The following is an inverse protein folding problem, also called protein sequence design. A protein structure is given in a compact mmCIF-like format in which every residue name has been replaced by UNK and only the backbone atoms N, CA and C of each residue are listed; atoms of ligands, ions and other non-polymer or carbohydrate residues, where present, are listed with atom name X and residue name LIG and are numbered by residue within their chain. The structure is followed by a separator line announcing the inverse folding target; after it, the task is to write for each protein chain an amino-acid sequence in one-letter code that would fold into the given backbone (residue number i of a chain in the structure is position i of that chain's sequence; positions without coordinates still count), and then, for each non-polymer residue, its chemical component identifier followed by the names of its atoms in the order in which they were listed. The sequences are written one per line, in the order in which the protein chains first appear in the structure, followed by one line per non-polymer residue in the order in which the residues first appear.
data_IF_966523303091
#
_entry.id   IF_966523303091
#
_cell.length_a   1.000
_cell.length_b   1.000
_cell.length_c   1.000
_cell.angle_alpha   90.00
_cell.angle_beta   90.00
_cell.angle_gamma   90.00
#
_symmetry.space_group_name_H-M   'P 1'
#
loop_
_entity.id
_entity.type
_entity.pdbx_description
1 polymer ?
#
# COMPACT_ATOMS: atom_id res chain seq x y z
N UNK A 1 -4.91 -5.55 -43.75
CA UNK A 1 -5.01 -5.96 -42.23
C UNK A 1 -6.36 -6.96 -42.11
N UNK A 2 -5.89 -8.10 -41.73
CA UNK A 2 -6.85 -8.81 -41.43
C UNK A 2 -7.79 -8.90 -40.03
N UNK A 3 -9.03 -9.52 -39.33
CA UNK A 3 -9.36 -9.12 -38.35
C UNK A 3 -8.42 -9.52 -36.99
N UNK A 4 -7.71 -10.86 -37.70
CA UNK A 4 -7.15 -10.76 -35.82
C UNK A 4 -5.66 -10.29 -35.94
N UNK A 5 -4.92 -9.42 -36.88
CA UNK A 5 -4.22 -9.03 -37.37
C UNK A 5 -4.25 -7.21 -36.14
N UNK A 6 -5.43 -6.93 -36.28
CA UNK A 6 -6.27 -5.51 -35.33
C UNK A 6 -6.76 -5.73 -34.17
N UNK A 7 -7.03 -7.55 -33.81
CA UNK A 7 -6.85 -7.62 -32.59
C UNK A 7 -5.67 -7.82 -31.71
N UNK A 8 -4.91 -8.69 -32.67
CA UNK A 8 -3.42 -8.45 -31.96
C UNK A 8 -2.73 -7.33 -31.63
N UNK A 9 -2.52 -6.42 -32.34
CA UNK A 9 -2.36 -5.12 -32.11
C UNK A 9 -2.80 -4.42 -31.21
N UNK A 10 -4.33 -4.33 -31.43
CA UNK A 10 -5.35 -3.65 -30.27
C UNK A 10 -4.79 -4.38 -28.25
N UNK A 11 -4.25 -5.50 -28.62
CA UNK A 11 -4.30 -6.14 -27.15
C UNK A 11 -2.67 -6.29 -27.02
N UNK A 12 -1.72 -5.93 -27.62
CA UNK A 12 -0.16 -5.12 -27.57
C UNK A 12 -0.43 -3.80 -27.21
N UNK A 13 -1.09 -3.12 -27.30
CA UNK A 13 -1.51 -1.38 -26.90
C UNK A 13 -1.66 -1.98 -25.75
N UNK A 14 -2.44 -2.34 -25.46
CA UNK A 14 -3.42 -2.83 -24.01
C UNK A 14 -2.62 -3.42 -22.61
N UNK A 15 -1.87 -3.90 -23.27
CA UNK A 15 -0.31 -5.12 -22.67
C UNK A 15 0.25 -4.00 -22.42
N UNK A 16 0.86 -3.16 -22.83
CA UNK A 16 1.72 -1.85 -23.17
C UNK A 16 1.62 -1.10 -21.75
N UNK A 17 -0.18 -0.54 -22.03
CA UNK A 17 -0.42 0.01 -21.16
C UNK A 17 -0.65 -0.49 -20.08
N UNK A 18 -0.70 -1.44 -19.54
CA UNK A 18 -1.36 -2.33 -18.13
C UNK A 18 0.31 -2.36 -17.55
N UNK A 19 1.46 -2.56 -18.38
CA UNK A 19 3.08 -2.55 -18.15
C UNK A 19 3.29 -1.43 -17.71
N UNK A 20 3.09 0.36 -18.82
CA UNK A 20 3.15 1.38 -17.80
C UNK A 20 2.33 1.70 -16.66
N UNK A 21 0.87 1.60 -16.50
CA UNK A 21 0.62 1.84 -15.32
C UNK A 21 0.86 1.53 -14.12
N UNK A 22 1.37 -0.22 -13.69
CA UNK A 22 2.16 -0.98 -13.33
C UNK A 22 3.38 -0.46 -12.58
N UNK A 23 3.91 -0.36 -13.35
CA UNK A 23 5.67 0.67 -13.85
C UNK A 23 5.26 1.70 -12.95
N UNK A 24 4.54 2.68 -13.13
CA UNK A 24 4.41 4.33 -12.50
C UNK A 24 3.78 3.93 -10.61
N UNK A 25 3.07 2.83 -10.73
CA UNK A 25 2.35 2.57 -9.56
C UNK A 25 3.38 2.51 -8.43
N UNK A 26 3.88 1.44 -9.38
CA UNK A 26 5.61 0.72 -8.19
C UNK A 26 6.26 1.90 -7.77
N UNK A 27 6.61 2.34 -8.79
CA UNK A 27 7.54 3.71 -8.38
C UNK A 27 6.53 4.87 -7.29
N UNK A 28 5.79 5.04 -7.55
CA UNK A 28 4.49 5.50 -6.60
C UNK A 28 4.67 5.50 -5.05
N UNK A 29 4.69 4.00 -5.04
CA UNK A 29 4.66 3.14 -3.83
C UNK A 29 5.86 3.26 -3.60
N UNK A 30 7.03 2.97 -3.51
CA UNK A 30 7.95 3.01 -3.28
C UNK A 30 8.99 4.59 -2.81
N UNK A 31 8.34 5.25 -3.48
CA UNK A 31 8.57 6.85 -3.23
C UNK A 31 7.29 6.65 -2.02
N UNK A 32 6.54 6.87 -1.63
CA UNK A 32 5.86 6.70 -0.40
C UNK A 32 5.94 6.15 0.32
N UNK A 33 6.50 4.76 0.25
CA UNK A 33 7.10 3.84 1.15
C UNK A 33 8.51 4.78 2.05
N UNK A 34 9.52 5.33 1.53
CA UNK A 34 10.50 5.64 1.41
C UNK A 34 10.48 7.27 2.23
N UNK A 35 9.21 7.81 1.61
CA UNK A 35 9.22 9.03 2.43
C UNK A 35 8.33 9.20 3.85
N UNK A 36 7.67 8.50 3.55
CA UNK A 36 6.80 8.43 5.37
C UNK A 36 8.06 8.06 5.80
N UNK A 37 8.72 7.03 5.64
CA UNK A 37 9.45 6.63 6.79
C UNK A 37 10.33 7.65 7.23
N UNK A 38 10.74 8.32 6.32
CA UNK A 38 11.40 9.66 6.34
C UNK A 38 10.66 10.86 7.62
N UNK A 39 9.35 11.17 7.04
CA UNK A 39 8.52 11.88 7.52
C UNK A 39 8.28 11.42 9.13
N UNK A 40 8.21 10.14 9.41
CA UNK A 40 8.09 9.09 10.91
C UNK A 40 9.13 9.60 11.55
N UNK A 41 10.37 9.19 11.20
CA UNK A 41 11.97 9.89 11.79
C UNK A 41 12.11 8.58 12.60
N UNK A 42 12.00 7.07 12.63
CA UNK A 42 12.53 6.44 13.37
C UNK A 42 13.86 6.46 13.69
N UNK A 43 14.06 6.50 14.83
CA UNK A 43 15.77 6.56 15.18
C UNK A 43 16.45 5.38 14.49
N UNK A 44 15.95 4.02 14.46
CA UNK A 44 16.65 3.31 14.07
C UNK A 44 15.84 2.28 13.03
N UNK A 45 16.98 1.22 12.32
CA UNK A 45 16.10 0.92 11.28
C UNK A 45 15.12 1.36 10.36
N UNK A 46 14.19 0.14 9.29
CA UNK A 46 13.31 0.52 8.12
C UNK A 46 12.01 0.67 9.38
N UNK A 47 11.23 1.33 9.29
CA UNK A 47 9.77 2.29 10.18
C UNK A 47 8.50 1.49 8.30
N UNK A 48 9.01 1.67 7.34
CA UNK A 48 8.28 1.25 6.45
C UNK A 48 8.06 0.23 5.87
N UNK A 49 7.12 -0.82 5.25
CA UNK A 49 7.96 -1.56 4.07
C UNK A 49 6.59 -2.11 3.55
N UNK A 50 6.69 -2.06 1.88
CA UNK A 50 5.54 -2.20 1.00
C UNK A 50 5.20 -3.93 1.04
N UNK A 51 3.95 -4.30 1.07
CA UNK A 51 3.25 -5.76 1.71
C UNK A 51 2.16 -5.70 0.79
N UNK A 52 1.59 -6.92 0.90
CA UNK A 52 0.22 -7.67 -0.27
C UNK A 52 -1.01 -6.56 0.71
N UNK A 53 -1.66 -6.17 -0.11
CA UNK A 53 -2.84 -5.72 0.36
C UNK A 53 -3.58 -6.43 1.40
N UNK A 54 -3.51 -7.74 1.10
CA UNK A 54 -4.61 -8.42 1.92
C UNK A 54 -3.82 -9.79 2.32
N UNK A 55 -4.26 -10.37 2.96
CA UNK A 55 -3.52 -12.16 3.59
C UNK A 55 -2.62 -11.70 5.06
N UNK A 56 -1.83 -12.84 5.33
CA UNK A 56 -0.23 -12.62 6.27
C UNK A 56 0.44 -12.10 5.34
N UNK A 57 0.69 -11.05 6.47
CA UNK A 57 2.34 -10.83 5.87
C UNK A 57 3.67 -10.70 6.86
N UNK A 58 4.88 -10.39 5.85
CA UNK A 58 6.39 -10.30 6.81
C UNK A 58 7.07 -9.17 6.45
N UNK A 59 7.19 -8.19 7.24
CA UNK A 59 7.89 -6.95 7.71
C UNK A 59 9.67 -7.16 6.20
N UNK A 60 9.23 -7.19 5.35
CA UNK A 60 10.42 -7.49 4.31
C UNK A 60 10.54 -6.89 2.66
N UNK A 61 11.09 -6.96 1.96
CA UNK A 61 10.83 -6.13 0.54
C UNK A 61 10.20 -7.40 -0.12
N UNK A 62 9.14 -7.60 -0.18
CA UNK A 62 8.04 -8.07 -1.28
C UNK A 62 8.37 -7.85 -2.85
N UNK A 63 8.85 -7.04 -3.11
CA UNK A 63 8.93 -6.49 -4.59
C UNK A 63 7.67 -6.48 -5.13
N UNK A 64 7.43 -7.09 -6.33
CA UNK A 64 6.50 -7.22 -7.16
C UNK A 64 5.20 -7.89 -6.84
N UNK A 65 5.47 -8.69 -5.12
CA UNK A 65 4.63 -9.00 -4.58
C UNK A 65 3.74 -8.46 -3.60
N UNK A 66 4.32 -7.22 -3.02
CA UNK A 66 3.26 -6.41 -2.56
C UNK A 66 2.22 -5.83 -3.39
N UNK A 67 1.94 -6.27 -4.85
CA UNK A 67 0.99 -5.70 -5.34
C UNK A 67 -0.05 -6.36 -5.61
N UNK A 68 -1.48 -5.62 -5.79
CA UNK A 68 -2.44 -7.18 -6.44
C UNK A 68 -1.79 -7.39 -7.45
N UNK A 69 -1.60 -6.78 -8.23
CA UNK A 69 -1.22 -7.54 -10.26
C UNK A 69 0.16 -7.33 -9.97
N UNK A 70 1.08 -8.68 -9.70
CA UNK A 70 2.24 -8.10 -10.00
C UNK A 70 2.54 -8.75 -11.68
N UNK A 71 3.79 -8.91 -11.82
CA UNK A 71 4.16 -8.89 -13.46
C UNK A 71 3.99 -10.41 -14.22
N UNK A 72 2.28 -10.60 -14.15
CA UNK A 72 3.00 -12.10 -14.77
C UNK A 72 1.41 -11.91 -15.78
N UNK A 73 1.54 -13.11 -17.00
CA UNK A 73 0.74 -13.46 -17.76
C UNK A 73 -0.07 -12.32 -18.22
N UNK A 74 -1.40 -12.13 -18.49
CA UNK A 74 -2.34 -11.37 -19.24
C UNK A 74 -2.61 -9.91 -18.15
N UNK A 75 -2.21 -8.81 -18.10
CA UNK A 75 -2.67 -8.57 -16.97
C UNK A 75 -3.59 -7.01 -17.61
N UNK A 76 -4.57 -7.18 -16.32
CA UNK A 76 -6.01 -5.99 -16.68
C UNK A 76 -5.03 -4.82 -16.38
N UNK A 77 -5.81 -3.82 -17.43
CA UNK A 77 -5.72 -2.34 -16.98
C UNK A 77 -6.96 -2.33 -16.05
N UNK A 78 -6.46 -2.26 -15.08
CA UNK A 78 -7.12 -2.06 -13.39
C UNK A 78 -6.27 -0.96 -12.50
N UNK A 79 -7.03 -0.81 -11.23
CA UNK A 79 -6.32 -0.27 -9.68
C UNK A 79 -5.69 -1.08 -8.94
N UNK A 80 -4.48 -0.77 -9.19
CA UNK A 80 -3.01 -1.55 -7.88
C UNK A 80 -3.01 -1.36 -6.85
N UNK A 81 -3.71 -1.98 -5.75
CA UNK A 81 -4.05 -1.86 -4.33
C UNK A 81 -2.37 -2.66 -3.72
N UNK A 82 -1.66 -1.96 -2.89
CA UNK A 82 -0.90 -2.55 -2.22
C UNK A 82 -0.80 -2.07 -0.53
N UNK A 83 -0.02 -2.73 0.42
CA UNK A 83 -0.13 -2.38 1.17
C UNK A 83 0.85 -1.79 2.11
N UNK A 84 1.11 -0.46 3.12
CA UNK A 84 1.70 0.37 3.66
C UNK A 84 2.23 -0.62 4.98
N UNK A 85 2.72 -1.28 5.35
CA UNK A 85 3.19 -1.93 7.20
C UNK A 85 4.04 -0.77 7.63
N UNK A 86 3.78 -0.04 8.38
CA UNK A 86 4.23 0.57 9.15
C UNK A 86 4.91 0.28 11.07
N UNK A 87 5.70 0.57 11.12
CA UNK A 87 6.77 -0.09 12.08
C UNK A 87 5.49 0.80 13.70
N UNK A 88 5.25 0.24 14.53
CA UNK A 88 4.05 0.75 15.82
C UNK A 88 5.10 0.58 17.19
N UNK A 89 6.10 -0.11 17.62
CA UNK A 89 6.55 -0.32 18.33
C UNK A 89 8.35 -0.66 18.34
N UNK A 90 9.04 -0.47 19.20
CA UNK A 90 10.20 -1.52 19.49
C UNK A 90 11.10 -2.82 19.32
N UNK A 91 9.63 -3.39 19.45
CA UNK A 91 9.54 -4.67 18.90
C UNK A 91 9.85 -5.35 17.44
N UNK A 92 9.37 -4.30 16.74
CA UNK A 92 8.78 -4.33 15.52
C UNK A 92 7.95 -4.93 15.21
N UNK A 93 6.47 -4.67 15.68
CA UNK A 93 5.31 -4.59 15.34
C UNK A 93 4.75 -4.25 14.29
N UNK A 94 4.10 -4.09 13.25
CA UNK A 94 3.57 -3.40 12.16
C UNK A 94 2.22 -3.52 11.77
N UNK A 95 1.17 -2.91 11.39
CA UNK A 95 0.38 -2.15 11.21
C UNK A 95 0.11 -2.03 9.66
N UNK A 96 -0.63 -2.53 8.95
CA UNK A 96 -0.87 -2.09 7.58
C UNK A 96 -1.90 -1.60 7.34
N UNK A 97 -1.20 -0.39 6.48
CA UNK A 97 -2.37 0.69 5.89
C UNK A 97 -2.29 0.23 4.39
N UNK A 98 -3.80 -0.39 3.94
CA UNK A 98 -4.17 -0.34 2.72
C UNK A 98 -3.98 0.76 1.66
N UNK A 99 -3.22 0.64 0.40
CA UNK A 99 -4.01 2.01 -0.61
C UNK A 99 -4.19 0.76 -1.70
N UNK A 100 -5.06 2.01 -2.40
CA UNK A 100 -5.87 1.18 -3.79
C UNK A 100 -5.11 2.81 -4.74
N UNK A 101 -4.69 2.40 -6.03
CA UNK A 101 -4.00 3.35 -6.60
C UNK A 101 -4.56 3.32 -7.96
N UNK A 102 -5.45 4.27 -8.81
CA UNK A 102 -5.84 4.16 -9.84
C UNK A 102 -5.04 5.62 -11.29
N UNK A 103 -4.76 5.43 -11.85
CA UNK A 103 -5.09 6.73 -13.15
C UNK A 103 -6.15 7.37 -13.51
N UNK A 104 -5.80 8.80 -13.26
CA UNK A 104 -7.46 9.52 -13.91
C UNK A 104 -6.65 10.62 -14.78
N UNK A 105 -6.57 10.28 -15.85
CA UNK A 105 -5.54 11.34 -16.83
C UNK A 105 -4.42 11.51 -16.93
N UNK A 106 -3.85 12.59 -16.52
CA UNK A 106 -2.37 12.63 -15.82
C UNK A 106 -1.73 12.62 -14.53
N UNK A 107 -2.67 12.30 -13.85
CA UNK A 107 -3.19 12.27 -12.43
C UNK A 107 -3.28 10.68 -12.09
N UNK A 108 -2.79 10.56 -10.68
CA UNK A 108 -2.51 9.42 -9.99
C UNK A 108 -3.70 9.60 -8.96
N UNK A 109 -4.78 8.73 -8.35
CA UNK A 109 -6.22 8.78 -6.98
C UNK A 109 -4.99 7.86 -6.34
N UNK A 110 -4.46 7.79 -5.20
CA UNK A 110 -4.56 6.92 -4.04
C UNK A 110 -5.97 6.99 -2.90
N UNK A 111 -6.26 6.13 -2.99
CA UNK A 111 -7.65 5.97 -2.24
C UNK A 111 -6.57 4.84 -0.95
N UNK A 112 -6.85 5.62 0.11
CA UNK A 112 -6.34 4.25 1.85
C UNK A 112 -8.16 3.97 2.23
N UNK A 113 -7.64 2.72 2.19
CA UNK A 113 -8.37 2.47 3.00
C UNK A 113 -9.49 2.66 4.33
N UNK A 114 -10.88 2.84 4.27
CA UNK A 114 -11.53 3.54 5.46
C UNK A 114 -11.07 4.87 5.79
N UNK A 115 -10.14 5.75 4.81
CA UNK A 115 -9.74 7.09 5.03
C UNK A 115 -9.77 7.87 3.60
N UNK A 116 -9.00 9.04 3.07
CA UNK A 116 -9.57 9.87 2.05
C UNK A 116 -8.67 9.46 1.01
N UNK A 117 -8.89 10.19 -0.53
CA UNK A 117 -8.10 9.75 -1.18
C UNK A 117 -7.21 11.16 -1.42
N UNK A 118 -6.12 10.82 -2.22
CA UNK A 118 -5.38 11.75 -2.64
C UNK A 118 -4.74 11.88 -4.42
N UNK A 119 -4.81 13.11 -4.50
CA UNK A 119 -4.35 13.27 -6.03
C UNK A 119 -2.42 13.04 -6.08
N UNK A 120 -1.76 12.94 -6.54
CA UNK A 120 -0.56 12.54 -7.26
C UNK A 120 -0.09 12.68 -8.93
N UNK A 121 1.20 13.47 -8.67
CA UNK A 121 1.38 13.66 -10.34
C UNK A 121 2.85 13.09 -10.29
N UNK A 122 3.66 12.27 -11.08
CA UNK A 122 4.70 11.80 -10.56
C UNK A 122 5.64 12.58 -11.58
N UNK A 123 7.08 12.61 -11.11
CA UNK A 123 7.30 12.17 -9.74
C UNK A 123 6.79 13.11 -8.80
N UNK A 124 6.49 12.50 -7.50
CA UNK A 124 6.28 12.68 -6.62
C UNK A 124 7.28 13.73 -5.34
N UNK A 125 7.93 14.11 -6.06
CA UNK A 125 9.24 15.15 -5.26
C UNK A 125 8.66 16.40 -5.94
N UNK A 126 8.36 16.73 -6.85
CA UNK A 126 7.60 17.70 -7.47
C UNK A 126 6.00 18.48 -7.01
N UNK A 127 5.84 17.97 -5.93
CA UNK A 127 4.29 18.34 -5.28
C UNK A 127 4.90 17.72 -3.54
N UNK A 128 4.70 18.91 -2.80
CA UNK A 128 4.65 18.71 -1.44
C UNK A 128 3.93 17.58 -0.72
N UNK A 129 4.54 15.90 -0.48
CA UNK A 129 3.77 14.95 -0.36
C UNK A 129 3.68 14.96 1.02
N UNK A 130 3.90 15.85 2.09
CA UNK A 130 3.90 15.98 3.85
C UNK A 130 2.32 15.94 4.02
N UNK A 131 1.36 16.58 3.29
CA UNK A 131 0.26 16.31 3.48
C UNK A 131 -0.42 15.03 3.90
N UNK A 132 -0.07 14.25 3.05
CA UNK A 132 -0.36 12.80 2.54
C UNK A 132 0.28 11.95 3.63
N UNK A 133 1.86 11.71 4.00
CA UNK A 133 2.18 11.61 5.27
C UNK A 133 1.66 11.76 6.65
N UNK A 134 1.58 13.16 6.78
CA UNK A 134 0.59 13.75 7.80
C UNK A 134 -0.65 12.58 7.94
N UNK A 135 -1.20 12.47 6.89
CA UNK A 135 -2.15 11.93 7.16
C UNK A 135 -2.64 10.07 7.32
N UNK A 136 -1.27 9.60 6.57
CA UNK A 136 -1.06 8.53 6.87
C UNK A 136 -1.07 8.23 8.51
N UNK A 137 0.24 8.86 9.17
CA UNK A 137 0.61 9.07 9.86
C UNK A 137 -0.85 9.14 11.15
N UNK A 138 -1.46 9.71 10.82
CA UNK A 138 -2.71 10.09 11.50
C UNK A 138 -3.57 9.11 11.53
N UNK A 139 -3.92 8.67 10.63
CA UNK A 139 -4.38 7.33 10.19
C UNK A 139 -4.05 6.06 11.31
N UNK A 140 -2.32 5.86 11.28
CA UNK A 140 -1.96 4.56 12.33
C UNK A 140 -2.35 5.23 13.55
N UNK A 141 -2.39 6.54 13.88
CA UNK A 141 -2.17 6.90 15.72
C UNK A 141 -3.70 6.98 15.95
N UNK A 142 -4.72 7.05 15.06
CA UNK A 142 -6.36 7.31 15.30
C UNK A 142 -6.47 6.01 15.12
N UNK A 143 -6.38 5.30 14.98
CA UNK A 143 -6.85 3.77 14.85
C UNK A 143 -6.36 3.47 16.38
N UNK A 144 -5.09 3.66 17.01
CA UNK A 144 -5.20 3.04 18.62
C UNK A 144 -5.66 3.71 19.29
N UNK A 145 -5.45 5.10 18.99
CA UNK A 145 -6.43 6.15 20.17
C UNK A 145 -7.93 5.61 20.25
N UNK A 146 -9.10 5.55 19.25
CA UNK A 146 -9.86 4.91 19.16
C UNK A 146 -10.29 3.59 20.06
N UNK A 147 -9.43 2.61 19.70
CA UNK A 147 -9.19 1.64 20.33
C UNK A 147 -9.08 1.48 21.73
N UNK A 148 -8.22 2.26 22.22
CA UNK A 148 -8.13 2.77 23.88
C UNK A 148 -9.52 3.28 24.51
N UNK A 149 -10.03 4.09 23.54
CA UNK A 149 -10.85 4.88 24.10
C UNK A 149 -12.36 3.74 24.26
N UNK A 150 -12.51 3.37 22.69
CA UNK A 150 -13.31 2.12 23.00
C UNK A 150 -13.42 0.85 24.32
N UNK A 151 -11.94 0.62 24.77
CA UNK A 151 -11.81 -0.31 25.87
C UNK A 151 -12.32 0.65 27.18
N UNK A 152 -11.66 1.72 27.49
CA UNK A 152 -11.91 2.35 28.18
C UNK A 152 -14.00 2.63 28.45
N UNK A 153 -14.42 2.76 27.40
CA UNK A 153 -16.04 2.95 27.56
C UNK A 153 -16.84 1.56 27.73
N UNK A 154 -16.03 0.48 27.46
CA UNK A 154 -16.55 -0.76 27.67
C UNK A 154 -17.29 -1.01 26.00
N UNK A 155 -16.66 -0.80 24.74
CA UNK A 155 -17.57 -0.91 23.67
C UNK A 155 -16.62 -1.39 23.11
N UNK A 156 -16.24 -2.67 22.41
CA UNK A 156 -15.26 -3.07 21.09
C UNK A 156 -15.72 -2.82 19.80
N UNK A 157 -16.60 -2.25 19.48
CA UNK A 157 -16.83 -2.08 17.71
C UNK A 157 -16.32 -3.70 17.51
N UNK A 158 -16.47 -3.65 15.91
CA UNK A 158 -16.59 -4.50 15.26
C UNK A 158 -15.62 -4.32 13.53
N UNK A 159 -14.96 -3.06 14.02
CA UNK A 159 -14.30 -2.95 12.69
C UNK A 159 -12.36 -3.55 13.09
N UNK A 160 -12.11 -4.80 12.25
CA UNK A 160 -11.00 -5.15 12.11
C UNK A 160 -10.11 -4.44 11.59
N UNK A 161 -9.00 -3.70 11.61
CA UNK A 161 -7.69 -3.78 10.64
C UNK A 161 -6.71 -4.53 11.10
N UNK A 162 -6.58 -5.25 9.62
CA UNK A 162 -5.26 -6.37 9.83
C UNK A 162 -3.94 -6.05 10.76
N UNK A 163 -3.97 -6.30 12.01
CA UNK A 163 -3.38 -6.85 13.16
C UNK A 163 -2.27 -8.02 12.56
N UNK A 164 -1.25 -8.15 12.53
CA UNK A 164 -0.20 -9.43 12.17
C UNK A 164 0.15 -9.41 13.69
N UNK A 165 -0.14 -10.77 14.19
CA UNK A 165 0.49 -11.12 15.58
C UNK A 165 1.87 -12.09 15.14
N UNK A 166 3.23 -11.62 15.37
CA UNK A 166 4.34 -11.67 14.85
C UNK A 166 4.78 -13.42 15.59
N UNK A 167 4.18 -13.89 16.75
CA UNK A 167 4.42 -14.60 17.91
C UNK A 167 4.29 -15.82 17.53
N UNK A 168 3.08 -15.99 16.77
CA UNK A 168 2.90 -17.37 16.76
C UNK A 168 3.73 -18.90 15.97
N UNK A 169 5.06 -18.29 15.23
CA UNK A 169 5.67 -19.03 14.96
C UNK A 169 6.29 -19.94 15.30
N UNK A 170 6.69 -19.98 16.73
CA UNK A 170 7.27 -20.24 17.93
C UNK A 170 7.07 -21.63 18.56
N UNK A 171 5.62 -22.11 18.57
CA UNK A 171 4.58 -22.73 19.47
C UNK A 171 4.60 -24.29 18.75
N UNK A 172 5.12 -24.69 17.73
CA UNK A 172 4.47 -26.09 17.36
C UNK A 172 5.97 -26.70 17.15
N UNK A 173 7.12 -27.22 17.42
CA UNK A 173 7.92 -27.86 17.67
C UNK A 173 8.04 -28.61 19.29
N UNK A 174 7.65 -29.37 20.07
CA UNK A 174 7.87 -29.65 21.30
C UNK A 174 6.73 -31.46 21.09
#
# INVERSE_FOLDING_TARGET
MSRFEELIATVETYEALAAENYNRIRSLAEEMRAGLCNYIGAPDGICVHLVPPQGAFEPKAHGDQAFSMPPRGFRPLAPIAFGLAVRVSKQADWMRVTMECRKVGDVFIIHIEDGAEYEFRLPLKDKDPEPFYDHVYSHVLNWFAENIERYKVGDYGTREIGFDFADDIKAQSA
#
